data_IF_242786640524
#
_entry.id   IF_242786640524
#
_cell.length_a   1.000
_cell.length_b   1.000
_cell.length_c   1.000
_cell.angle_alpha   90.00
_cell.angle_beta   90.00
_cell.angle_gamma   90.00
#
_symmetry.space_group_name_H-M   'P 1'
#
loop_
_entity.id
_entity.type
_entity.pdbx_description
1 polymer ?
#
# COMPACT_ATOMS: atom_id res chain seq x y z
N UNK A 1 -13.39 17.95 -12.29
CA UNK A 1 -12.95 16.40 -11.69
C UNK A 1 -11.48 16.85 -9.89
N UNK A 2 -11.32 17.99 -9.96
CA UNK A 2 -10.72 18.27 -9.14
C UNK A 2 -11.28 19.42 -7.75
N UNK A 3 -12.23 19.66 -7.91
CA UNK A 3 -13.09 21.10 -7.48
C UNK A 3 -13.51 20.61 -5.96
N UNK A 4 -13.65 19.17 -5.58
CA UNK A 4 -14.10 18.65 -4.04
C UNK A 4 -12.73 17.79 -3.55
N UNK A 5 -11.43 18.19 -3.79
CA UNK A 5 -10.54 17.26 -3.32
C UNK A 5 -10.53 17.95 -1.50
N UNK A 6 -11.53 17.46 -1.05
CA UNK A 6 -11.45 17.40 0.87
C UNK A 6 -10.26 16.93 1.01
N UNK A 7 -9.60 17.33 2.19
CA UNK A 7 -8.66 16.70 2.85
C UNK A 7 -8.58 15.07 3.45
N UNK A 8 -10.33 15.22 3.31
CA UNK A 8 -10.60 13.37 3.79
C UNK A 8 -9.86 12.57 2.43
N UNK A 9 -10.39 13.16 1.47
CA UNK A 9 -9.62 12.30 0.36
C UNK A 9 -8.00 11.92 0.16
N UNK A 10 -6.98 12.87 1.07
CA UNK A 10 -5.41 12.59 0.52
C UNK A 10 -5.26 11.37 1.49
N UNK A 11 -5.73 10.58 2.55
CA UNK A 11 -4.95 9.18 2.91
C UNK A 11 -5.42 8.22 1.29
N UNK A 12 -6.60 8.16 0.99
CA UNK A 12 -7.00 7.39 -0.30
C UNK A 12 -5.91 7.71 -1.35
N UNK A 13 -5.98 8.94 -1.79
CA UNK A 13 -5.23 9.32 -2.81
C UNK A 13 -3.74 9.02 -2.64
N UNK A 14 -2.87 9.17 -1.64
CA UNK A 14 -2.05 8.60 -1.19
C UNK A 14 -2.01 7.19 -0.69
N UNK A 15 -2.27 6.40 -0.72
CA UNK A 15 -3.01 4.90 -0.69
C UNK A 15 -2.28 4.29 -2.05
N UNK A 16 -3.41 4.58 -3.05
CA UNK A 16 -3.49 4.59 -4.27
C UNK A 16 -2.02 5.08 -5.16
N UNK A 17 -1.75 6.01 -4.98
CA UNK A 17 -0.54 5.97 -5.42
C UNK A 17 0.46 5.05 -5.13
N UNK A 18 0.69 5.23 -3.64
CA UNK A 18 1.98 4.40 -3.18
C UNK A 18 1.64 2.78 -3.86
N UNK A 19 0.51 2.58 -3.75
CA UNK A 19 -0.11 1.06 -4.31
C UNK A 19 0.45 0.75 -6.00
N UNK A 20 0.20 2.01 -6.99
CA UNK A 20 0.27 2.20 -8.03
C UNK A 20 2.06 2.59 -8.50
N UNK A 21 2.21 3.71 -8.35
CA UNK A 21 3.85 3.61 -8.00
C UNK A 21 4.85 3.01 -7.60
N UNK A 22 4.55 3.07 -5.73
CA UNK A 22 5.73 2.46 -5.53
C UNK A 22 5.32 0.87 -5.87
N UNK A 23 4.13 0.26 -6.11
CA UNK A 23 4.43 -1.25 -7.06
C UNK A 23 5.18 -1.01 -8.47
N UNK A 24 4.98 -0.37 -9.30
CA UNK A 24 5.67 -0.12 -10.55
C UNK A 24 6.55 0.31 -10.64
N UNK A 25 7.54 0.65 -9.34
CA UNK A 25 9.21 0.67 -9.14
C UNK A 25 9.51 -0.70 -9.19
N UNK A 26 8.78 -1.88 -8.54
CA UNK A 26 9.33 -3.23 -8.47
C UNK A 26 9.79 -3.73 -9.85
N UNK A 27 8.55 -3.19 -10.74
CA UNK A 27 8.74 -4.38 -12.25
C UNK A 27 9.93 -3.57 -12.65
N UNK A 28 9.96 -2.70 -12.87
CA UNK A 28 10.92 -1.94 -13.52
C UNK A 28 12.42 -2.13 -12.51
N UNK A 29 12.64 -1.90 -10.97
CA UNK A 29 13.43 -2.28 -10.48
C UNK A 29 13.62 -3.32 -9.69
N UNK A 30 13.35 -4.38 -9.32
CA UNK A 30 12.93 -5.52 -8.15
C UNK A 30 14.16 -5.48 -7.11
N UNK A 31 15.32 -5.00 -7.66
CA UNK A 31 16.82 -5.05 -6.38
C UNK A 31 16.14 -3.70 -5.91
N UNK A 32 16.29 -2.61 -6.21
CA UNK A 32 16.20 -1.38 -5.59
C UNK A 32 14.75 -1.36 -4.44
N UNK A 33 13.29 -1.71 -5.02
CA UNK A 33 12.52 -1.96 -4.80
C UNK A 33 12.44 -3.29 -3.27
N UNK A 34 13.07 -4.14 -3.32
CA UNK A 34 13.21 -4.26 -2.24
C UNK A 34 13.99 -4.25 -0.53
N UNK A 35 14.51 -3.29 -1.07
CA UNK A 35 15.85 -2.56 -0.70
C UNK A 35 15.01 -1.47 0.52
N UNK A 36 14.26 -0.84 -0.56
CA UNK A 36 13.20 0.38 0.09
C UNK A 36 12.16 -0.26 0.45
N UNK A 37 11.48 -1.54 0.44
CA UNK A 37 10.85 -2.57 1.14
C UNK A 37 11.31 -2.63 2.56
N UNK A 38 12.57 -2.68 2.83
CA UNK A 38 13.16 -3.18 4.30
C UNK A 38 13.82 -4.57 3.90
N UNK A 39 13.59 -5.25 3.04
CA UNK A 39 14.50 -6.19 2.93
C UNK A 39 16.39 -5.84 2.83
N UNK A 40 17.25 -6.81 3.88
CA UNK A 40 18.55 -6.88 3.61
C UNK A 40 19.35 -6.94 2.54
N UNK A 41 20.41 -6.17 1.80
CA UNK A 41 20.75 -6.45 0.45
C UNK A 41 21.14 -7.60 0.18
N UNK A 42 21.39 -8.60 1.23
CA UNK A 42 21.64 -10.13 0.65
C UNK A 42 20.67 -10.78 0.27
N UNK A 43 19.03 -10.44 0.98
CA UNK A 43 18.02 -10.74 -0.38
C UNK A 43 17.89 -10.27 -1.52
N UNK A 44 17.97 -9.12 -0.98
CA UNK A 44 17.84 -7.94 -2.81
C UNK A 44 18.62 -8.62 -4.17
N UNK A 45 19.82 -9.01 -3.52
CA UNK A 45 20.98 -9.03 -4.08
C UNK A 45 20.56 -10.18 -4.94
N UNK A 46 19.90 -11.09 -4.60
CA UNK A 46 19.27 -12.70 -5.24
C UNK A 46 18.48 -12.75 -6.61
N UNK A 47 18.80 -12.76 -7.89
CA UNK A 47 18.05 -13.41 -8.97
C UNK A 47 16.88 -13.66 -8.52
N UNK A 48 16.90 -14.80 -7.87
CA UNK A 48 16.03 -15.86 -7.09
C UNK A 48 15.04 -15.28 -6.82
N UNK A 49 14.86 -13.78 -6.10
CA UNK A 49 14.19 -12.59 -5.39
C UNK A 49 13.33 -12.40 -6.82
N UNK A 50 13.56 -11.44 -7.29
CA UNK A 50 12.90 -10.65 -8.42
C UNK A 50 11.96 -10.96 -9.15
N UNK A 51 11.31 -12.28 -9.74
CA UNK A 51 10.15 -12.73 -10.03
C UNK A 51 9.30 -12.78 -8.85
N UNK A 52 9.44 -13.44 -7.70
CA UNK A 52 8.70 -13.28 -6.43
C UNK A 52 8.00 -11.84 -7.00
N UNK A 53 9.18 -11.26 -6.29
CA UNK A 53 8.84 -9.74 -5.79
C UNK A 53 7.95 -8.75 -6.88
N UNK A 54 8.49 -9.08 -8.13
CA UNK A 54 7.20 -8.58 -9.53
C UNK A 54 6.31 -8.70 -9.70
N UNK A 55 6.02 -10.35 -9.47
CA UNK A 55 4.57 -10.85 -9.10
C UNK A 55 3.44 -10.50 -8.28
N UNK A 56 4.71 -9.89 -6.69
CA UNK A 56 3.84 -9.84 -5.64
C UNK A 56 3.21 -8.24 -5.20
N UNK A 57 4.16 -7.66 -5.84
CA UNK A 57 4.18 -6.10 -6.37
C UNK A 57 3.38 -5.49 -7.80
N UNK A 58 3.29 -6.63 -8.87
CA UNK A 58 2.33 -6.71 -9.68
C UNK A 58 0.50 -6.46 -9.36
N UNK A 59 0.35 -7.49 -8.35
CA UNK A 59 -0.89 -7.70 -7.28
C UNK A 59 -1.25 -6.14 -6.60
N UNK A 60 0.03 -5.49 -6.31
CA UNK A 60 0.00 -4.37 -5.08
C UNK A 60 -0.76 -3.24 -6.23
N UNK A 61 -0.23 -3.24 -7.67
CA UNK A 61 -0.61 -2.24 -9.01
C UNK A 61 -1.77 -2.60 -9.37
N UNK A 62 -2.21 -3.86 -9.58
CA UNK A 62 -3.73 -3.74 -9.67
C UNK A 62 -4.39 -3.38 -9.10
N UNK A 63 -4.06 -3.13 -7.35
CA UNK A 63 -4.84 -2.50 -6.58
C UNK A 63 -5.29 -1.18 -6.63
N UNK A 64 -3.90 -0.64 -6.88
CA UNK A 64 -3.72 0.66 -7.05
C UNK A 64 -4.79 0.83 -8.09
N UNK A 65 -4.65 0.54 -8.97
CA UNK A 65 -5.45 0.96 -10.42
C UNK A 65 -7.01 0.84 -9.91
N UNK A 66 -7.73 -0.84 -9.52
CA UNK A 66 -8.75 -0.61 -9.05
C UNK A 66 -9.37 0.50 -8.04
N UNK A 67 -8.43 0.94 -6.86
CA UNK A 67 -9.14 2.26 -6.30
C UNK A 67 -8.82 3.04 -6.76
N UNK A 68 -8.14 3.45 -7.56
CA UNK A 68 -7.98 4.76 -8.51
C UNK A 68 -9.41 4.84 -9.59
N UNK A 69 -9.80 3.48 -10.08
CA UNK A 69 -10.77 3.48 -10.74
C UNK A 69 -12.20 3.80 -9.89
N UNK A 70 -12.25 3.02 -8.98
CA UNK A 70 -13.67 3.46 -7.56
C UNK A 70 -13.75 4.94 -7.34
N UNK A 71 -12.15 6.07 -7.15
CA UNK A 71 -12.06 7.02 -6.78
C UNK A 71 -12.52 8.22 -7.98
N UNK A 72 -12.36 7.32 -8.98
CA UNK A 72 -13.01 8.25 -10.07
C UNK A 72 -14.34 8.04 -10.58
N UNK A 73 -14.98 6.98 -10.05
CA UNK A 73 -16.36 6.70 -10.23
C UNK A 73 -17.22 7.46 -8.85
N UNK A 74 -16.19 7.53 -7.62
CA UNK A 74 -16.92 8.61 -6.80
C UNK A 74 -17.40 7.03 -5.57
N UNK A 75 -17.09 6.26 -5.97
CA UNK A 75 -17.78 4.98 -4.96
C UNK A 75 -16.71 5.10 -3.87
N UNK A 76 -16.61 5.56 -3.30
CA UNK A 76 -15.70 6.11 -1.90
C UNK A 76 -15.73 5.29 -1.05
N UNK A 77 -16.77 4.61 -0.72
CA UNK A 77 -17.45 3.18 0.46
C UNK A 77 -16.18 2.34 0.06
N UNK A 78 -16.74 1.65 -1.55
CA UNK A 78 -15.72 1.00 -2.14
C UNK A 78 -13.71 1.39 -1.46
N UNK A 79 -13.58 2.29 -1.83
CA UNK A 79 -12.08 2.69 -1.91
C UNK A 79 -12.04 2.60 -0.21
N UNK A 80 -12.80 2.88 0.65
CA UNK A 80 -12.32 2.90 2.68
C UNK A 80 -12.44 1.26 2.59
N UNK A 81 -12.96 0.57 2.11
CA UNK A 81 -13.51 -1.03 2.12
C UNK A 81 -11.82 -1.63 1.60
N UNK A 82 -11.53 -1.34 0.65
CA UNK A 82 -9.51 -1.84 -0.08
C UNK A 82 -9.11 -1.23 0.95
N UNK A 83 -9.04 0.11 1.26
CA UNK A 83 -7.92 0.45 2.23
C UNK A 83 -7.96 0.15 3.56
N UNK A 84 -9.08 0.08 4.04
CA UNK A 84 -9.41 -0.72 5.32
C UNK A 84 -8.89 -2.31 5.69
N UNK A 85 -9.37 -3.17 4.61
CA UNK A 85 -8.71 -4.19 4.61
C UNK A 85 -7.24 -4.69 4.51
N UNK A 86 -7.03 -3.68 3.23
CA UNK A 86 -5.80 -4.47 2.85
C UNK A 86 -4.80 -3.44 3.46
N UNK A 87 -4.81 -2.44 3.77
CA UNK A 87 -3.54 -1.86 4.73
C UNK A 87 -3.47 -2.48 5.99
N UNK A 88 -4.80 -3.18 6.65
CA UNK A 88 -4.80 -4.04 7.52
C UNK A 88 -4.00 -5.14 7.30
N UNK A 89 -4.47 -6.54 6.66
CA UNK A 89 -3.49 -7.46 6.15
C UNK A 89 -2.19 -7.39 5.77
N UNK A 90 -2.48 -6.33 4.70
CA UNK A 90 -0.71 -6.67 4.18
C UNK A 90 0.36 -5.54 5.62
N UNK A 91 -0.20 -5.13 6.26
CA UNK A 91 0.76 -4.49 7.23
C UNK A 91 0.88 -5.39 8.34
N UNK A 92 0.42 -6.68 8.45
CA UNK A 92 0.28 -7.31 9.64
C UNK A 92 1.81 -8.26 9.12
N UNK A 93 1.46 -8.51 7.94
CA UNK A 93 2.36 -9.73 6.97
C UNK A 93 3.38 -8.93 6.88
N UNK A 94 3.63 -7.63 5.94
CA UNK A 94 4.89 -7.34 5.55
C UNK A 94 5.45 -6.55 6.92
N UNK A 95 5.00 -6.39 8.49
CA UNK A 95 5.46 -5.89 9.56
C UNK A 95 6.28 -7.47 10.09
N UNK A 96 5.97 -8.16 10.13
CA UNK A 96 6.02 -9.90 10.86
C UNK A 96 7.37 -10.40 9.48
N UNK A 97 7.56 -10.09 8.38
CA UNK A 97 8.25 -10.33 7.46
C UNK A 97 9.70 -9.80 7.75
N UNK A 98 9.74 -8.35 7.99
CA UNK A 98 10.39 -7.48 7.83
C UNK A 98 10.81 -7.37 9.34
N UNK A 99 10.10 -7.76 10.72
CA UNK A 99 10.62 -7.95 12.11
C UNK A 99 11.63 -9.60 11.67
N UNK A 100 11.27 -10.35 11.21
CA UNK A 100 11.73 -11.35 11.14
C UNK A 100 13.58 -11.12 10.15
N UNK A 101 13.65 -10.30 9.59
CA UNK A 101 14.75 -10.29 8.64
C UNK A 101 15.43 -9.57 9.58
N UNK A 102 15.41 -8.60 10.63
CA UNK A 102 16.04 -8.04 11.67
C UNK A 102 16.04 -6.57 11.31
N UNK A 103 15.13 -5.98 10.49
CA UNK A 103 15.00 -4.42 10.73
C UNK A 103 13.93 -3.73 11.38
N UNK A 104 13.26 -4.34 12.76
CA UNK A 104 12.32 -3.97 13.67
C UNK A 104 12.12 -2.84 13.55
N UNK A 105 13.07 -1.39 13.40
CA UNK A 105 12.30 -0.15 13.75
C UNK A 105 11.24 -0.04 11.77
N UNK A 106 12.11 -0.55 11.15
CA UNK A 106 11.18 -0.27 9.58
C UNK A 106 9.72 -1.31 9.93
N UNK A 107 10.19 -2.20 10.12
CA UNK A 107 8.66 -3.06 10.72
C UNK A 107 7.80 -2.22 11.34
N UNK A 108 8.08 -1.50 12.71
CA UNK A 108 6.90 -1.08 13.60
C UNK A 108 6.35 0.25 12.67
N UNK A 109 7.45 0.99 11.52
CA UNK A 109 7.14 1.96 11.10
C UNK A 109 5.99 1.74 9.74
N UNK A 110 6.23 0.24 9.23
CA UNK A 110 5.16 -0.13 8.17
C UNK A 110 3.90 -0.66 9.19
N UNK A 111 3.81 -1.06 10.28
CA UNK A 111 3.03 -1.37 11.12
C UNK A 111 2.01 -0.52 11.75
N UNK A 112 2.68 0.18 12.08
CA UNK A 112 1.74 2.05 12.27
C UNK A 112 1.12 3.02 10.96
N UNK A 113 2.02 2.69 10.11
CA UNK A 113 1.60 3.55 8.91
C UNK A 113 0.52 2.84 8.19
N UNK A 114 0.29 1.91 7.96
CA UNK A 114 -0.44 0.92 7.19
C UNK A 114 -1.74 0.38 8.38
N UNK A 115 -1.48 0.69 9.66
CA UNK A 115 -2.45 0.57 10.44
C UNK A 115 -3.62 1.43 10.80
N UNK A 116 -2.61 2.96 10.18
CA UNK A 116 -3.40 4.60 10.57
C UNK A 116 -4.35 4.02 9.05
N UNK A 117 -3.78 3.36 8.04
CA UNK A 117 -4.73 3.86 6.88
C UNK A 117 -5.96 2.73 6.95
N UNK A 118 -5.50 1.81 7.53
CA UNK A 118 -6.58 0.82 7.59
C UNK A 118 -7.86 1.40 8.91
N UNK A 119 -7.20 1.78 9.58
CA UNK A 119 -8.05 2.46 10.84
C UNK A 119 -9.31 3.95 9.93
N UNK A 120 -8.26 4.25 9.51
CA UNK A 120 -8.63 5.49 8.35
C UNK A 120 -9.95 4.99 7.58
N UNK A 121 -9.80 3.76 6.55
CA UNK A 121 -10.58 3.25 5.60
C UNK A 121 -11.64 2.68 6.29
N UNK A 122 -11.73 2.01 7.44
CA UNK A 122 -12.96 1.56 8.13
C UNK A 122 -13.49 2.25 9.10
N UNK A 123 -12.84 3.61 9.30
CA UNK A 123 -14.00 4.54 9.91
C UNK A 123 -14.57 5.49 8.66
N UNK A 124 -14.48 5.25 7.11
CA UNK A 124 -15.12 5.66 6.00
C UNK A 124 -14.68 6.97 5.93
N UNK A 125 -13.48 7.76 6.11
CA UNK A 125 -12.99 9.09 6.44
C UNK A 125 -13.26 9.20 4.40
N UNK A 126 -13.22 8.70 3.41
CA UNK A 126 -13.12 9.11 2.73
C UNK A 126 -14.21 9.34 1.66
N UNK A 127 -15.34 8.26 2.23
CA UNK A 127 -16.82 8.60 2.47
C UNK A 127 -17.70 9.39 2.89
N UNK A 128 -16.96 9.98 3.92
CA UNK A 128 -17.13 10.83 5.08
C UNK A 128 -18.65 10.66 5.66
N UNK A 129 -19.36 11.65 6.89
CA UNK A 129 -20.17 10.81 7.22
C UNK A 129 -21.47 10.68 6.36
N UNK A 130 -22.37 9.79 6.58
CA UNK A 130 -23.45 9.39 5.62
C UNK A 130 -24.31 10.68 6.32
N UNK A 131 -24.89 11.50 5.12
CA UNK A 131 -25.89 11.99 5.16
C UNK A 131 -27.42 11.57 5.16
#
# INVERSE_FOLDING_TARGET
MFNDISLRHIPALYATCAMGLGGAWSLANPRTSLIHFGFPARIADRPEMWPVARVGHARNVSLGLIMALFYARGQYDVVDTIMGVMAGSLALVDACVVWNEGFHGWAVFRFVGAGTFSALGFAGLTQGPVR
#
